data_IF_009970005199
#
_entry.id   IF_009970005199
#
_cell.length_a   1.000
_cell.length_b   1.000
_cell.length_c   1.000
_cell.angle_alpha   90.00
_cell.angle_beta   90.00
_cell.angle_gamma   90.00
#
_symmetry.space_group_name_H-M   'P 1'
#
loop_
_entity.id
_entity.type
_entity.pdbx_description
1 polymer ?
#
# COMPACT_ATOMS: atom_id res chain seq x y z
N UNK A 1 -7.08 -23.69 21.26
CA UNK A 1 -6.99 -22.04 20.71
C UNK A 1 -7.52 -21.26 21.66
N UNK A 2 -6.85 -20.65 22.90
CA UNK A 2 -7.50 -19.28 23.43
C UNK A 2 -7.88 -18.08 22.51
N UNK A 3 -9.35 -18.27 22.21
CA UNK A 3 -9.77 -16.77 21.55
C UNK A 3 -9.56 -15.64 22.72
N UNK A 4 -8.89 -14.55 22.32
CA UNK A 4 -8.57 -13.52 23.45
C UNK A 4 -9.27 -12.89 23.47
N UNK A 5 -10.65 -12.43 22.65
CA UNK A 5 -11.58 -11.57 22.75
C UNK A 5 -11.24 -10.09 22.51
N UNK A 6 -10.11 -9.99 21.74
CA UNK A 6 -10.08 -8.58 21.49
C UNK A 6 -10.52 -7.79 20.39
N UNK A 7 -11.77 -6.54 20.61
CA UNK A 7 -12.53 -6.25 19.55
C UNK A 7 -12.02 -4.55 19.69
N UNK A 8 -11.49 -4.47 18.07
CA UNK A 8 -11.38 -3.12 18.06
C UNK A 8 -12.41 -2.10 18.09
N UNK A 9 -12.58 -0.88 18.58
CA UNK A 9 -13.36 -0.19 18.90
C UNK A 9 -12.85 1.13 18.52
N UNK A 10 -13.28 1.88 17.14
CA UNK A 10 -12.55 2.49 16.13
C UNK A 10 -13.68 4.03 16.75
N UNK A 11 -14.73 4.03 17.69
CA UNK A 11 -15.26 5.02 18.03
C UNK A 11 -14.59 5.18 19.28
N UNK A 12 -14.58 4.25 20.17
CA UNK A 12 -13.56 5.17 21.73
C UNK A 12 -12.32 5.05 21.36
N UNK A 13 -12.00 4.53 20.03
CA UNK A 13 -10.54 5.00 19.70
C UNK A 13 -9.37 3.92 20.16
N UNK A 14 -9.49 2.60 21.17
CA UNK A 14 -9.38 1.71 21.27
C UNK A 14 -9.50 0.09 20.82
N UNK A 15 -8.09 -0.72 21.12
CA UNK A 15 -8.38 -2.12 21.48
C UNK A 15 -8.97 -2.40 22.57
N UNK A 16 -10.10 -3.31 22.41
CA UNK A 16 -10.80 -3.52 23.95
C UNK A 16 -9.97 -5.21 24.10
N UNK A 17 -9.42 -5.30 25.30
CA UNK A 17 -9.46 -6.76 25.71
C UNK A 17 -9.56 -6.67 27.18
N UNK A 18 -9.98 -8.24 27.62
CA UNK A 18 -10.17 -8.22 28.89
C UNK A 18 -9.40 -8.05 30.05
N UNK A 19 -8.28 -7.71 30.09
CA UNK A 19 -7.27 -7.35 30.99
C UNK A 19 -7.49 -5.85 31.05
N UNK A 20 -7.95 -4.95 29.96
CA UNK A 20 -7.81 -3.54 29.95
C UNK A 20 -7.80 -3.06 28.38
N UNK A 21 -8.04 -1.69 28.24
CA UNK A 21 -8.26 -1.26 26.79
C UNK A 21 -6.82 -0.59 26.36
N UNK A 22 -6.13 -0.83 25.34
CA UNK A 22 -5.09 -0.01 24.33
C UNK A 22 -5.75 0.72 23.89
N UNK A 23 -5.47 2.00 24.02
CA UNK A 23 -5.63 3.37 23.52
C UNK A 23 -5.03 3.11 21.47
N UNK A 24 -5.66 3.38 21.08
CA UNK A 24 -4.90 3.97 19.69
C UNK A 24 -4.05 5.17 19.55
N UNK A 25 -2.89 4.98 19.54
CA UNK A 25 -2.24 6.67 19.98
C UNK A 25 -2.79 7.64 18.38
N UNK A 26 -3.58 8.45 18.86
CA UNK A 26 -3.89 9.70 18.39
C UNK A 26 -2.73 10.26 18.09
N UNK A 27 -2.46 9.51 16.52
CA UNK A 27 -1.54 10.42 15.31
C UNK A 27 -2.59 11.81 14.97
N UNK A 28 -1.68 13.48 15.66
CA UNK A 28 -2.04 14.14 15.64
C UNK A 28 -2.54 14.56 13.91
N UNK A 29 -3.99 14.74 14.01
CA UNK A 29 -4.80 14.95 12.75
C UNK A 29 -4.05 15.64 11.34
N UNK A 30 -3.15 14.47 11.04
CA UNK A 30 -2.63 15.19 9.67
C UNK A 30 -3.53 15.64 8.61
N UNK A 31 -3.45 16.81 7.97
CA UNK A 31 -4.16 17.90 7.50
C UNK A 31 -3.67 16.69 5.83
N UNK A 32 -4.84 16.14 5.13
CA UNK A 32 -5.13 15.73 3.89
C UNK A 32 -3.68 16.48 3.46
N UNK A 33 -2.64 16.11 3.00
CA UNK A 33 -1.42 16.83 2.35
C UNK A 33 -1.73 15.99 1.24
N UNK A 34 -2.09 16.06 -0.35
CA UNK A 34 -2.42 16.12 -1.51
C UNK A 34 -1.27 15.09 -1.43
N UNK A 35 -0.98 14.02 -2.20
CA UNK A 35 0.01 13.21 -2.15
C UNK A 35 0.92 13.56 -2.99
N UNK A 36 2.19 14.48 -2.87
CA UNK A 36 2.99 14.49 -3.72
C UNK A 36 3.68 13.88 -4.36
N UNK A 37 3.19 13.10 -5.12
CA UNK A 37 4.11 12.11 -6.33
C UNK A 37 5.67 12.37 -6.13
N UNK A 38 6.70 11.57 -5.41
CA UNK A 38 7.89 12.34 -5.80
C UNK A 38 8.61 11.74 -6.77
N UNK A 39 8.65 12.73 -7.70
CA UNK A 39 9.50 13.08 -8.63
C UNK A 39 10.88 12.83 -8.39
N UNK A 40 11.15 11.89 -8.42
CA UNK A 40 12.70 11.21 -8.12
C UNK A 40 12.72 11.11 -9.66
N UNK A 41 12.84 12.14 -10.73
CA UNK A 41 13.70 12.51 -11.41
C UNK A 41 14.57 11.21 -11.45
N UNK A 42 14.29 10.15 -12.74
CA UNK A 42 15.18 9.49 -13.97
C UNK A 42 14.63 8.37 -14.49
N UNK A 43 13.93 8.97 -15.46
CA UNK A 43 13.70 8.06 -17.06
C UNK A 43 12.85 6.98 -16.39
N UNK A 44 11.40 7.57 -16.52
CA UNK A 44 10.31 6.54 -16.46
C UNK A 44 9.59 6.39 -17.46
N UNK A 45 9.53 7.03 -18.22
CA UNK A 45 7.87 7.21 -19.46
C UNK A 45 8.05 6.09 -20.23
N UNK A 46 8.85 5.42 -20.15
CA UNK A 46 8.35 3.72 -20.31
C UNK A 46 7.60 3.19 -19.94
N UNK A 47 7.22 2.70 -18.69
CA UNK A 47 6.82 1.81 -18.32
C UNK A 47 5.24 2.25 -18.73
N UNK A 48 4.95 2.82 -18.37
CA UNK A 48 3.70 3.16 -18.42
C UNK A 48 2.91 3.30 -19.80
N UNK A 49 3.66 3.95 -20.57
CA UNK A 49 2.93 4.23 -21.82
C UNK A 49 3.01 2.90 -22.22
N UNK A 50 3.76 1.78 -22.54
CA UNK A 50 4.00 0.18 -22.80
C UNK A 50 2.56 -0.31 -21.87
N UNK A 51 2.92 -0.13 -20.99
CA UNK A 51 1.11 -0.76 -20.08
C UNK A 51 -0.09 -0.74 -20.40
N UNK A 52 -0.12 0.63 -20.86
CA UNK A 52 -1.14 1.60 -21.43
C UNK A 52 -1.43 1.27 -23.00
N UNK A 53 -0.34 1.10 -23.88
CA UNK A 53 -0.64 0.65 -25.05
C UNK A 53 -0.93 -1.35 -25.25
N UNK A 54 -0.64 -1.74 -24.40
CA UNK A 54 -0.98 -3.41 -23.68
C UNK A 54 -2.36 -3.47 -23.63
N UNK A 55 -2.72 -2.67 -22.61
CA UNK A 55 -4.31 -2.48 -22.00
C UNK A 55 -5.24 -1.99 -23.46
N UNK A 56 -4.87 -1.22 -23.86
CA UNK A 56 -5.17 -0.93 -25.31
C UNK A 56 -5.29 -1.83 -26.21
N UNK A 57 -4.41 -2.60 -26.85
CA UNK A 57 -4.03 -3.53 -27.72
C UNK A 57 -4.70 -4.96 -27.06
N UNK A 58 -5.22 -5.09 -26.10
CA UNK A 58 -6.40 -6.30 -25.81
C UNK A 58 -7.21 -5.62 -25.89
N UNK A 59 -8.12 -4.84 -26.33
CA UNK A 59 -9.53 -4.33 -26.28
C UNK A 59 -9.69 -4.65 -27.51
N UNK A 60 -10.00 -5.30 -28.26
CA UNK A 60 -10.29 -5.87 -29.68
C UNK A 60 -11.65 -5.68 -30.77
N UNK A 61 -12.57 -5.68 -29.44
CA UNK A 61 -14.01 -5.69 -29.49
C UNK A 61 -14.28 -4.17 -29.58
N UNK A 62 -13.51 -2.64 -28.75
CA UNK A 62 -14.27 -1.69 -28.93
C UNK A 62 -14.03 -0.67 -30.12
N UNK A 63 -15.39 -0.23 -30.44
CA UNK A 63 -15.60 1.19 -31.26
C UNK A 63 -14.23 1.73 -31.08
N UNK A 64 -14.13 2.51 -31.82
CA UNK A 64 -12.59 3.99 -31.69
C UNK A 64 -12.87 4.73 -31.16
N UNK A 65 -14.48 4.83 -30.99
CA UNK A 65 -14.85 6.46 -29.59
C UNK A 65 -14.57 5.25 -28.47
N UNK A 66 -14.76 4.39 -27.88
CA UNK A 66 -14.26 3.79 -26.71
C UNK A 66 -13.30 3.47 -26.58
N UNK A 67 -12.24 3.55 -27.27
CA UNK A 67 -10.50 3.88 -27.10
C UNK A 67 -9.94 4.38 -26.75
N UNK A 68 -10.19 5.40 -27.72
CA UNK A 68 -10.23 6.67 -27.60
C UNK A 68 -10.80 7.39 -25.81
N UNK A 69 -11.89 7.22 -25.14
CA UNK A 69 -11.98 7.84 -24.20
C UNK A 69 -11.22 6.97 -23.09
N UNK A 70 -11.02 5.26 -23.12
CA UNK A 70 -10.34 4.75 -22.42
C UNK A 70 -8.79 5.16 -22.20
N UNK A 71 -8.19 5.79 -23.34
CA UNK A 71 -6.70 6.27 -23.91
C UNK A 71 -6.63 7.82 -22.64
N UNK A 72 -7.81 7.91 -22.83
CA UNK A 72 -7.68 9.54 -21.95
C UNK A 72 -8.05 9.66 -20.60
N UNK A 73 -8.57 8.74 -20.01
CA UNK A 73 -8.89 8.26 -19.00
C UNK A 73 -7.29 7.86 -18.33
N UNK A 74 -7.47 6.66 -18.79
CA UNK A 74 -5.91 6.36 -18.15
C UNK A 74 -4.65 7.53 -18.22
N UNK A 75 -4.41 8.53 -19.15
CA UNK A 75 -3.75 9.19 -18.89
C UNK A 75 -4.22 9.72 -17.97
N UNK A 76 -5.16 10.52 -17.47
CA UNK A 76 -5.21 11.48 -16.22
C UNK A 76 -5.34 10.65 -15.32
N UNK A 77 -5.52 9.18 -14.74
CA UNK A 77 -4.81 8.73 -13.90
C UNK A 77 -3.84 7.94 -13.39
N UNK A 78 -2.53 7.90 -14.95
CA UNK A 78 -1.85 7.28 -14.85
C UNK A 78 -0.53 7.57 -13.68
N UNK A 79 -0.75 8.53 -12.97
CA UNK A 79 -0.30 8.81 -11.28
C UNK A 79 -0.70 7.90 -10.21
N UNK A 80 -1.69 7.22 -10.28
CA UNK A 80 -2.56 6.62 -9.42
C UNK A 80 -2.32 5.07 -9.54
N UNK A 81 -2.27 4.75 -11.05
CA UNK A 81 -2.09 3.18 -11.57
C UNK A 81 -1.00 2.95 -10.78
N UNK A 82 -0.81 1.78 -10.53
CA UNK A 82 0.78 0.66 -10.70
C UNK A 82 0.39 -0.31 -11.62
N UNK A 83 1.75 0.48 -12.62
CA UNK A 83 1.95 -0.38 -13.90
C UNK A 83 3.06 -1.07 -14.01
N UNK A 84 3.15 -1.15 -12.67
CA UNK A 84 4.65 -2.46 -12.56
C UNK A 84 4.59 -3.29 -10.96
N UNK A 85 4.82 -4.30 -10.58
CA UNK A 85 5.31 -4.81 -8.96
C UNK A 85 6.22 -3.71 -8.02
N UNK A 86 7.00 -2.57 -8.46
CA UNK A 86 7.70 -1.88 -8.03
C UNK A 86 6.92 -0.90 -8.08
N UNK A 87 5.88 -0.29 -8.36
CA UNK A 87 4.76 0.83 -8.14
C UNK A 87 4.42 0.51 -6.68
N UNK A 88 5.07 0.02 -5.80
CA UNK A 88 4.24 0.34 -4.49
C UNK A 88 4.18 1.62 -3.68
N UNK A 89 3.19 1.76 -3.68
CA UNK A 89 2.77 3.35 -3.15
C UNK A 89 3.29 3.59 -1.88
N UNK A 90 3.96 4.71 -2.12
CA UNK A 90 5.40 5.37 -0.78
C UNK A 90 4.49 6.96 -0.69
N UNK A 91 3.98 6.90 0.60
CA UNK A 91 3.63 8.22 0.78
C UNK A 91 4.38 8.82 2.07
N UNK A 92 4.05 10.05 1.94
CA UNK A 92 5.00 11.10 3.03
C UNK A 92 4.29 12.03 4.05
N UNK A 93 3.40 11.06 3.39
CA UNK A 93 2.18 12.05 4.41
C UNK A 93 2.43 11.67 5.77
N UNK A 94 2.31 10.45 6.53
CA UNK A 94 2.22 10.06 7.52
C UNK A 94 3.50 9.12 7.69
N UNK A 95 4.47 9.74 9.08
CA UNK A 95 5.68 8.63 9.08
C UNK A 95 5.28 8.27 10.59
N UNK A 96 5.47 6.73 10.63
CA UNK A 96 4.77 6.07 11.97
C UNK A 96 6.36 5.62 12.91
N UNK A 97 6.12 5.89 14.05
CA UNK A 97 7.40 5.29 15.20
C UNK A 97 6.55 4.17 15.66
N UNK A 98 7.37 3.11 15.96
CA UNK A 98 6.52 2.62 16.92
C UNK A 98 7.60 2.53 18.28
N UNK A 99 6.64 2.95 19.25
CA UNK A 99 8.21 3.25 20.37
C UNK A 99 8.13 1.79 21.34
N UNK A 100 9.27 1.60 21.52
CA UNK A 100 9.75 0.50 22.09
C UNK A 100 10.18 0.44 23.67
N UNK A 101 10.73 2.36 23.84
CA UNK A 101 10.59 2.20 24.98
C UNK A 101 12.34 2.01 25.43
N UNK A 102 12.06 1.32 26.76
CA UNK A 102 13.77 0.63 27.24
C UNK A 102 13.80 -0.47 27.22
N UNK A 103 13.02 -1.56 26.49
CA UNK A 103 13.05 -2.92 25.47
C UNK A 103 14.17 -2.72 24.86
N UNK A 104 14.74 -4.28 25.39
CA UNK A 104 15.96 -4.55 24.85
C UNK A 104 15.58 -5.41 23.50
N UNK A 105 16.58 -5.14 22.60
CA UNK A 105 16.42 -6.02 21.10
C UNK A 105 16.37 -7.44 21.61
N UNK A 106 15.37 -8.45 20.72
CA UNK A 106 15.32 -10.00 20.94
C UNK A 106 15.36 -10.18 19.57
N UNK A 107 16.26 -11.69 19.88
CA UNK A 107 17.39 -12.28 18.55
C UNK A 107 16.39 -13.45 18.51
N UNK A 108 15.98 -14.04 17.67
CA UNK A 108 15.21 -15.35 17.34
C UNK A 108 15.78 -15.90 16.27
N UNK A 109 15.83 -17.17 16.49
CA UNK A 109 16.73 -17.93 14.99
C UNK A 109 15.52 -18.35 14.07
N UNK A 110 16.16 -18.06 12.84
CA UNK A 110 14.96 -18.10 12.23
C UNK A 110 14.24 -19.73 12.18
N UNK A 111 12.69 -19.84 11.98
CA UNK A 111 12.53 -20.77 11.48
C UNK A 111 12.24 -21.60 10.46
N UNK A 112 12.68 -23.06 10.61
CA UNK A 112 12.75 -24.05 9.72
C UNK A 112 11.99 -23.73 8.39
N UNK A 113 12.16 -23.77 7.10
CA UNK A 113 11.42 -23.82 5.89
C UNK A 113 11.29 -24.61 5.41
N UNK A 114 10.35 -25.65 4.98
CA UNK A 114 9.68 -26.85 4.65
C UNK A 114 10.86 -26.69 3.03
N UNK A 115 11.53 -27.81 2.61
CA UNK A 115 12.20 -28.09 1.37
C UNK A 115 11.29 -27.30 0.33
N UNK A 116 9.98 -27.60 0.23
CA UNK A 116 9.15 -27.32 -1.22
C UNK A 116 8.32 -25.62 -0.94
N UNK A 117 8.58 -25.07 0.01
CA UNK A 117 8.01 -23.54 0.08
C UNK A 117 9.33 -23.01 0.13
N UNK A 118 10.31 -23.15 -0.25
CA UNK A 118 11.74 -22.20 -0.17
C UNK A 118 11.36 -21.61 -1.71
N UNK A 119 11.89 -20.50 -1.94
CA UNK A 119 11.85 -19.38 -2.97
C UNK A 119 13.13 -20.15 -3.84
N UNK A 120 13.29 -20.61 -4.74
CA UNK A 120 14.16 -20.85 -5.88
C UNK A 120 15.05 -19.31 -5.92
#
# INVERSE_FOLDING_TARGET
>A
MRYHGCTPDPTAGCLRMRQGNIPFLRFHAVTPVRAESSQSQLMAHHPVQEAMEKVLSSEQDSSGKHRSALAAILREVADVLSTSDEGLGRTSVVRHAIHTGDAKPVRCSPRRIPYHQRAQ
#
